data_IF_860173882040
#
_entry.id   IF_860173882040
#
_cell.length_a   1.000
_cell.length_b   1.000
_cell.length_c   1.000
_cell.angle_alpha   90.00
_cell.angle_beta   90.00
_cell.angle_gamma   90.00
#
_symmetry.space_group_name_H-M   'P 1'
#
loop_
_entity.id
_entity.type
_entity.pdbx_description
1 polymer ?
#
# COMPACT_ATOMS: atom_id res chain seq x y z
N UNK A 1 -12.69 -11.76 9.62
CA UNK A 1 -12.16 -11.09 11.59
C UNK A 1 -12.32 -9.33 11.02
N UNK A 2 -11.69 -8.69 10.30
CA UNK A 2 -11.88 -6.97 10.04
C UNK A 2 -13.58 -6.89 9.52
N UNK A 3 -13.87 -7.41 8.68
CA UNK A 3 -15.22 -7.03 8.17
C UNK A 3 -16.42 -7.18 9.32
N UNK A 4 -16.69 -8.27 10.44
CA UNK A 4 -17.05 -8.33 11.80
C UNK A 4 -17.10 -7.27 12.62
N UNK A 5 -16.02 -6.43 12.62
CA UNK A 5 -16.02 -5.28 13.45
C UNK A 5 -16.73 -4.17 12.82
N UNK A 6 -16.99 -4.26 11.22
CA UNK A 6 -17.68 -3.31 11.00
C UNK A 6 -16.67 -1.46 11.41
N UNK A 7 -15.70 -1.81 10.99
CA UNK A 7 -14.71 -0.85 11.23
C UNK A 7 -15.34 0.79 10.23
N UNK A 8 -15.25 1.72 10.81
CA UNK A 8 -15.69 3.39 9.80
C UNK A 8 -15.00 3.57 8.94
N UNK A 9 -13.50 3.19 9.23
CA UNK A 9 -12.35 3.65 8.39
C UNK A 9 -11.40 2.67 8.34
N UNK A 10 -10.00 1.71 7.53
CA UNK A 10 -9.45 1.07 8.20
C UNK A 10 -8.07 1.37 7.37
N UNK A 11 -6.80 2.27 8.29
CA UNK A 11 -5.59 2.40 7.34
C UNK A 11 -4.34 1.22 7.55
N UNK A 12 -3.97 0.82 6.35
CA UNK A 12 -2.71 -0.38 6.22
C UNK A 12 -1.88 0.46 5.84
N UNK A 13 -0.99 0.53 7.23
CA UNK A 13 0.83 0.61 6.69
C UNK A 13 1.43 -0.62 6.56
N UNK A 14 1.88 -0.40 5.25
CA UNK A 14 2.63 -1.47 5.22
C UNK A 14 3.64 -1.38 4.39
N UNK A 15 4.74 -2.51 4.08
CA UNK A 15 5.93 -2.09 3.51
C UNK A 15 5.84 -2.68 2.21
N UNK A 16 6.97 -2.16 1.09
CA UNK A 16 6.89 -2.31 0.05
C UNK A 16 8.50 -2.57 -0.88
N UNK A 17 8.93 -3.65 -1.87
CA UNK A 17 9.77 -2.86 -2.33
C UNK A 17 9.94 -2.22 -3.41
N UNK A 18 10.52 -1.47 -3.62
CA UNK A 18 10.43 -0.34 -4.34
C UNK A 18 11.11 -0.45 -5.94
N UNK A 19 10.14 -0.44 -6.49
CA UNK A 19 10.92 -0.60 -8.32
C UNK A 19 10.89 0.64 -9.24
N UNK A 20 10.49 1.92 -9.07
CA UNK A 20 11.25 3.03 -9.22
C UNK A 20 12.24 3.73 -9.14
N UNK A 21 13.20 3.58 -10.43
CA UNK A 21 14.47 4.25 -10.14
C UNK A 21 14.81 5.82 -9.23
N UNK A 22 13.97 6.31 -8.88
CA UNK A 22 13.78 7.56 -8.09
C UNK A 22 13.56 7.43 -6.74
N UNK A 23 12.84 5.77 -6.37
CA UNK A 23 12.51 6.07 -5.12
C UNK A 23 13.92 5.46 -4.25
N UNK A 24 13.76 5.82 -2.86
CA UNK A 24 14.88 5.68 -1.81
C UNK A 24 14.03 5.28 -0.45
N UNK A 25 14.60 4.20 0.04
CA UNK A 25 14.38 3.21 1.22
C UNK A 25 14.16 4.14 2.26
N UNK A 26 12.80 4.15 2.65
CA UNK A 26 12.20 5.12 3.92
C UNK A 26 10.99 6.30 2.72
N UNK A 27 11.23 6.39 1.33
CA UNK A 27 10.21 6.96 0.78
C UNK A 27 8.83 6.22 1.01
N UNK A 28 7.67 7.32 1.19
CA UNK A 28 6.36 6.97 1.32
C UNK A 28 5.66 6.44 -0.23
N UNK A 29 5.19 5.76 -0.75
CA UNK A 29 3.83 5.40 -1.82
C UNK A 29 2.51 5.53 -1.02
N UNK A 30 1.82 6.35 -1.49
CA UNK A 30 0.07 6.83 -1.54
C UNK A 30 -0.24 5.91 -2.70
N UNK A 31 -0.91 4.76 -2.39
CA UNK A 31 -1.17 3.75 -3.34
C UNK A 31 -2.96 4.87 -4.06
N UNK A 32 -2.50 4.53 -5.47
CA UNK A 32 -3.84 5.10 -5.97
C UNK A 32 -4.78 3.84 -6.71
N UNK A 33 -4.11 2.49 -6.93
CA UNK A 33 -4.49 1.35 -7.25
C UNK A 33 -3.57 0.37 -6.69
N UNK A 34 -3.97 -0.90 -6.75
CA UNK A 34 -2.89 -2.09 -6.70
C UNK A 34 -3.36 -3.35 -8.01
N UNK A 35 -2.48 -3.92 -8.51
CA UNK A 35 -2.81 -4.80 -9.93
C UNK A 35 -2.76 -6.16 -8.98
N UNK A 36 -3.51 -6.77 -8.91
CA UNK A 36 -4.09 -7.99 -8.79
C UNK A 36 -3.68 -9.13 -9.12
N UNK A 37 -2.22 -9.62 -8.87
CA UNK A 37 -1.05 -10.53 -9.41
C UNK A 37 -1.54 -11.63 -8.08
N UNK A 38 -2.29 -11.31 -7.36
CA UNK A 38 -2.35 -12.44 -6.07
C UNK A 38 -3.11 -13.32 -6.03
N UNK A 39 -3.96 -14.66 -5.52
CA UNK A 39 -5.05 -15.58 -5.89
C UNK A 39 -5.72 -15.16 -4.85
N UNK A 40 -5.44 -14.29 -3.33
CA UNK A 40 -6.89 -14.30 -2.25
C UNK A 40 -7.89 -13.49 -3.04
N UNK A 41 -7.57 -12.10 -3.95
CA UNK A 41 -8.66 -11.37 -4.07
C UNK A 41 -9.78 -11.64 -5.17
N UNK A 42 -9.27 -12.99 -5.40
CA UNK A 42 -10.42 -13.43 -6.90
C UNK A 42 -11.85 -14.32 -6.39
N UNK A 43 -11.27 -14.46 -4.86
CA UNK A 43 -12.24 -15.16 -3.73
C UNK A 43 -13.47 -14.27 -3.78
N UNK A 44 -13.34 -12.84 -4.05
CA UNK A 44 -13.83 -12.20 -3.32
C UNK A 44 -14.73 -10.81 -4.47
N UNK A 45 -13.78 -10.39 -5.98
CA UNK A 45 -13.73 -10.19 -6.93
C UNK A 45 -13.57 -10.43 -7.97
N UNK A 46 -14.53 -10.61 -9.18
CA UNK A 46 -14.04 -10.68 -10.64
C UNK A 46 -12.35 -10.24 -10.77
N UNK A 47 -11.87 -10.52 -12.01
CA UNK A 47 -10.72 -10.27 -11.68
C UNK A 47 -10.54 -8.97 -12.51
N UNK A 48 -11.65 -8.50 -13.47
CA UNK A 48 -11.45 -7.11 -14.22
C UNK A 48 -12.00 -6.21 -12.90
N UNK A 49 -12.29 -6.49 -11.66
CA UNK A 49 -12.87 -5.19 -10.85
C UNK A 49 -11.02 -4.86 -10.23
N UNK A 50 -11.07 -3.63 -10.36
CA UNK A 50 -9.45 -3.19 -9.89
C UNK A 50 -9.39 -2.98 -8.91
N UNK A 51 -8.50 -3.10 -8.21
CA UNK A 51 -8.33 -2.93 -6.53
C UNK A 51 -8.15 -1.37 -6.36
N UNK A 52 -9.03 -0.98 -5.41
CA UNK A 52 -8.88 0.81 -5.09
C UNK A 52 -8.71 0.86 -3.52
N UNK A 53 -8.28 1.90 -3.50
CA UNK A 53 -8.77 2.34 -2.28
C UNK A 53 -9.81 3.11 -2.16
N UNK A 54 -10.32 3.57 -0.75
CA UNK A 54 -11.35 4.50 -0.56
C UNK A 54 -10.57 5.90 -0.20
N UNK A 55 -10.84 6.73 -1.72
CA UNK A 55 -10.28 7.68 -1.90
C UNK A 55 -10.28 8.71 -1.17
N UNK A 56 -11.37 8.92 0.16
CA UNK A 56 -11.51 10.01 1.25
C UNK A 56 -10.65 9.73 2.39
N UNK A 57 -10.14 8.36 2.66
CA UNK A 57 -9.23 7.76 3.09
C UNK A 57 -7.53 8.51 3.25
N UNK A 58 -7.53 7.92 1.69
CA UNK A 58 -6.03 8.40 1.13
C UNK A 58 -5.64 10.05 0.87
N UNK A 59 -6.96 10.73 0.45
CA UNK A 59 -7.10 12.00 1.00
C UNK A 59 -6.72 12.79 2.41
N UNK A 60 -7.17 11.97 3.43
CA UNK A 60 -6.49 12.22 4.74
C UNK A 60 -5.15 12.04 4.97
N UNK A 61 -4.67 10.90 4.54
CA UNK A 61 -3.42 10.56 4.40
C UNK A 61 -2.31 11.52 3.66
N UNK A 62 -2.84 11.83 2.49
CA UNK A 62 -1.98 12.88 2.01
C UNK A 62 -1.88 14.31 2.32
N UNK A 63 -3.26 14.75 3.53
CA UNK A 63 -3.11 16.05 3.87
C UNK A 63 -2.04 15.72 5.11
N UNK A 64 -1.97 15.16 5.73
CA UNK A 64 -0.84 14.46 6.37
C UNK A 64 0.09 14.90 6.41
N UNK A 65 0.58 14.39 5.12
CA UNK A 65 2.03 13.75 4.63
C UNK A 65 2.73 15.29 3.94
N UNK A 66 1.35 15.97 3.60
CA UNK A 66 1.86 18.03 3.00
C UNK A 66 1.63 18.45 4.10
N UNK A 67 0.72 18.56 4.82
CA UNK A 67 1.11 19.42 6.74
C UNK A 67 2.41 19.05 7.20
N UNK A 68 2.68 17.84 7.39
CA UNK A 68 4.28 17.63 8.05
C UNK A 68 5.33 18.22 7.05
N UNK A 69 5.39 18.68 5.50
CA UNK A 69 6.40 18.47 4.96
C UNK A 69 6.96 17.59 4.43
N UNK A 70 6.25 16.06 4.52
CA UNK A 70 6.76 14.72 3.83
C UNK A 70 6.12 14.65 2.41
N UNK A 71 7.23 14.20 1.81
CA UNK A 71 7.66 13.84 0.74
C UNK A 71 6.75 12.61 0.35
N UNK A 72 6.10 12.28 -0.23
CA UNK A 72 5.29 11.09 -1.12
C UNK A 72 5.16 10.72 -2.30
N UNK A 73 4.94 9.43 -3.05
CA UNK A 73 4.77 9.38 -4.24
C UNK A 73 3.51 8.82 -4.74
N UNK A 74 2.45 8.81 -5.51
CA UNK A 74 1.54 8.43 -5.61
C UNK A 74 1.83 7.51 -7.08
N UNK A 75 0.75 6.27 -7.09
CA UNK A 75 0.67 5.55 -7.85
C UNK A 75 0.53 3.91 -7.71
N UNK A 76 0.87 3.19 -8.44
CA UNK A 76 0.53 1.55 -8.27
C UNK A 76 0.85 0.84 -7.58
N UNK A 77 0.81 -0.11 -6.80
CA UNK A 77 1.12 -0.90 -6.62
C UNK A 77 0.57 -2.05 -6.77
N UNK A 78 1.98 -3.40 -7.22
CA UNK A 78 2.00 -4.61 -7.57
C UNK A 78 2.12 -5.29 -6.21
N UNK A 79 0.69 -6.17 -6.27
CA UNK A 79 0.72 -7.44 -5.33
C UNK A 79 0.77 -8.37 -5.80
N UNK A 80 1.70 -9.62 -5.30
CA UNK A 80 1.86 -10.66 -6.03
C UNK A 80 2.08 -11.50 -4.89
N UNK A 81 1.70 -12.97 -5.25
CA UNK A 81 1.83 -14.24 -4.38
C UNK A 81 3.39 -14.87 -4.31
N UNK A 82 4.04 -14.48 -5.86
CA UNK A 82 5.38 -15.05 -6.21
C UNK A 82 6.75 -14.42 -4.80
N UNK A 83 7.07 -15.42 -4.43
CA UNK A 83 8.45 -15.19 -3.46
C UNK A 83 9.59 -15.11 -4.53
N UNK A 84 10.84 -14.91 -4.36
CA UNK A 84 11.88 -14.87 -5.49
C UNK A 84 11.93 -14.27 -6.57
N UNK A 85 11.01 -13.95 -7.14
CA UNK A 85 10.81 -13.46 -8.61
C UNK A 85 11.63 -12.20 -8.92
N UNK A 86 12.97 -11.65 -7.77
CA UNK A 86 13.76 -11.00 -8.18
C UNK A 86 14.85 -11.88 -9.41
N UNK A 87 14.55 -13.06 -9.11
CA UNK A 87 15.45 -13.87 -10.32
C UNK A 87 14.76 -14.43 -11.26
N UNK A 88 13.62 -13.90 -11.89
CA UNK A 88 12.84 -14.10 -12.96
C UNK A 88 12.74 -12.86 -13.82
N UNK A 89 13.95 -12.87 -14.76
CA UNK A 89 13.75 -11.54 -15.70
C UNK A 89 12.94 -11.02 -16.59
N UNK A 90 11.61 -12.55 -16.83
CA UNK A 90 10.26 -12.07 -17.73
C UNK A 90 9.42 -11.00 -16.41
N UNK A 91 9.58 -11.32 -15.14
CA UNK A 91 8.52 -11.05 -13.98
C UNK A 91 8.74 -9.46 -13.66
N UNK A 92 10.00 -9.18 -14.06
CA UNK A 92 10.94 -7.89 -13.95
C UNK A 92 10.49 -6.91 -14.99
N UNK A 93 10.60 -7.73 -15.89
CA UNK A 93 10.01 -7.21 -17.42
C UNK A 93 8.46 -6.56 -17.29
N UNK A 94 7.64 -7.51 -17.15
CA UNK A 94 6.36 -7.25 -16.62
C UNK A 94 6.04 -5.91 -15.80
N UNK A 95 6.52 -6.20 -14.78
CA UNK A 95 6.61 -4.98 -13.66
C UNK A 95 7.08 -3.70 -14.02
N UNK A 96 8.18 -3.87 -15.13
CA UNK A 96 8.42 -2.12 -15.21
C UNK A 96 7.44 -2.08 -16.77
N UNK A 97 6.69 -2.71 -17.32
CA UNK A 97 5.74 -2.77 -18.26
C UNK A 97 4.63 -1.72 -17.90
N UNK A 98 4.45 -2.77 -16.40
CA UNK A 98 3.37 -1.98 -15.95
C UNK A 98 3.40 -0.38 -14.77
N UNK A 99 4.98 0.08 -14.87
CA UNK A 99 4.77 0.97 -14.66
C UNK A 99 4.42 0.98 -12.79
N UNK A 100 4.64 0.12 -12.33
CA UNK A 100 4.39 -0.35 -10.62
C UNK A 100 5.73 0.49 -9.53
N UNK A 101 4.90 1.04 -9.25
CA UNK A 101 6.37 2.28 -8.18
C UNK A 101 6.41 1.07 -7.40
N UNK A 102 5.82 0.02 -6.63
CA UNK A 102 6.28 -1.18 -5.71
C UNK A 102 5.65 -2.14 -5.84
N UNK A 103 6.21 -3.09 -5.02
CA UNK A 103 6.04 -4.23 -5.17
C UNK A 103 5.22 -4.92 -3.43
N UNK A 104 4.31 -5.25 -3.26
CA UNK A 104 4.10 -6.30 -1.92
C UNK A 104 3.12 -7.29 -2.33
N UNK A 105 2.97 -7.43 -1.24
CA UNK A 105 1.73 -9.02 -1.16
C UNK A 105 0.38 -9.11 -0.82
N UNK A 106 -0.27 -7.81 -0.03
CA UNK A 106 -1.00 -7.71 0.66
C UNK A 106 -2.08 -6.59 -0.20
N UNK A 107 -1.47 -5.08 -0.66
CA UNK A 107 -1.92 -4.54 -1.43
C UNK A 107 -3.47 -4.50 -1.84
N UNK A 108 -3.67 -5.17 -2.81
CA UNK A 108 -4.55 -5.81 -3.86
C UNK A 108 -5.94 -6.74 -3.27
N UNK A 109 -5.02 -7.15 -1.79
CA UNK A 109 -6.39 -8.55 -1.65
C UNK A 109 -6.86 -7.80 -0.66
N UNK A 110 -6.45 -6.55 0.10
CA UNK A 110 -6.96 -5.69 0.90
C UNK A 110 -8.24 -4.67 0.37
N UNK A 111 -7.47 -4.33 -0.35
CA UNK A 111 -8.67 -2.99 -1.13
C UNK A 111 -9.90 -4.08 -1.84
N UNK A 112 -9.42 -4.97 -2.37
CA UNK A 112 -10.73 -5.97 -3.19
C UNK A 112 -11.20 -6.41 -1.91
N UNK A 113 -10.65 -7.05 -0.84
CA UNK A 113 -11.71 -7.73 0.52
C UNK A 113 -12.83 -6.11 0.62
N UNK A 114 -11.97 -5.09 1.07
CA UNK A 114 -12.37 -3.93 2.07
C UNK A 114 -13.66 -3.62 0.78
N UNK A 115 -13.26 -3.52 -0.64
CA UNK A 115 -14.64 -3.04 -1.12
C UNK A 115 -16.01 -4.13 -1.11
N UNK A 116 -15.46 -5.26 -1.51
CA UNK A 116 -16.25 -6.68 -1.31
C UNK A 116 -17.32 -6.63 0.28
N UNK A 117 -16.53 -6.35 0.61
CA UNK A 117 -17.33 -6.17 2.47
C UNK A 117 -17.40 -4.61 3.34
N UNK A 118 -17.45 -3.81 1.90
CA UNK A 118 -18.09 -2.15 2.22
C UNK A 118 -17.08 -1.90 3.57
N UNK A 119 -16.03 -2.07 3.75
CA UNK A 119 -15.08 -1.87 4.75
C UNK A 119 -13.97 -0.59 3.97
N UNK A 120 -14.56 0.53 4.24
CA UNK A 120 -13.50 1.77 3.77
C UNK A 120 -11.95 1.15 4.51
N UNK A 121 -11.21 0.95 3.00
CA UNK A 121 -9.66 0.71 3.14
C UNK A 121 -8.76 1.70 2.77
N UNK A 122 -8.03 2.51 3.31
CA UNK A 122 -7.00 3.26 2.46
C UNK A 122 -5.33 2.39 3.20
N UNK A 123 -4.38 3.20 2.09
CA UNK A 123 -2.79 2.73 3.04
C UNK A 123 -2.18 3.68 2.64
N UNK A 124 -1.28 3.56 3.24
CA UNK A 124 0.37 3.93 2.99
C UNK A 124 1.76 3.10 3.26
N UNK A 125 2.29 3.23 2.14
CA UNK A 125 3.21 2.16 1.96
C UNK A 125 4.80 2.89 2.11
N UNK A 126 5.60 2.11 3.06
CA UNK A 126 6.81 2.51 3.33
C UNK A 126 7.69 1.64 2.39
N UNK A 127 8.92 2.36 1.59
CA UNK A 127 9.97 1.49 0.61
C UNK A 127 10.92 1.35 1.40
N UNK A 128 10.46 -0.41 1.51
CA UNK A 128 11.98 -0.97 2.75
C UNK A 128 13.04 -1.53 2.09
N UNK A 129 12.92 -1.84 0.91
CA UNK A 129 13.77 -2.59 -0.32
C UNK A 129 14.31 -1.56 -1.33
N UNK A 130 15.33 -2.17 -2.21
CA UNK A 130 15.23 -1.50 -3.94
C UNK A 130 15.60 -2.95 -4.58
N UNK A 131 14.94 -3.67 -4.85
CA UNK A 131 14.96 -4.82 -5.33
C UNK A 131 15.54 -4.78 -6.84
N UNK A 132 15.35 -4.53 -7.88
CA UNK A 132 15.50 -4.18 -8.82
C UNK A 132 17.31 -3.27 -9.02
N UNK A 133 17.26 -3.12 -7.98
CA UNK A 133 19.02 -2.13 -7.26
C UNK A 133 19.91 -3.30 -7.54
N UNK A 134 21.15 -3.19 -7.93
CA UNK A 134 22.60 -4.17 -7.34
C UNK A 134 22.89 -3.98 -5.69
N UNK A 135 22.21 -4.98 -5.11
CA UNK A 135 22.23 -5.24 -3.76
C UNK A 135 21.25 -4.66 -2.92
N UNK A 136 19.84 -4.10 -3.86
CA UNK A 136 19.16 -3.49 -3.25
C UNK A 136 18.03 -4.76 -2.48
N UNK A 137 18.02 -6.11 -2.66
CA UNK A 137 17.25 -7.07 -2.41
C UNK A 137 17.36 -6.93 -0.82
N UNK A 138 16.07 -7.41 -0.01
CA UNK A 138 16.10 -7.21 1.51
C UNK A 138 16.72 -8.49 2.46
N UNK A 139 17.73 -7.70 3.08
CA UNK A 139 18.19 -9.12 3.94
C UNK A 139 17.63 -8.38 5.32
N UNK A 140 17.92 -9.42 6.36
CA UNK A 140 17.46 -9.32 7.90
C UNK A 140 18.01 -8.00 8.67
N UNK A 141 19.19 -7.69 8.02
CA UNK A 141 19.93 -6.48 8.90
C UNK A 141 19.25 -5.32 8.02
N UNK A 142 19.34 -5.21 7.09
CA UNK A 142 18.52 -3.68 6.02
C UNK A 142 16.89 -4.00 6.80
N UNK A 143 16.38 -5.12 6.75
CA UNK A 143 15.24 -4.94 7.44
C UNK A 143 15.28 -4.09 8.62
N UNK A 144 15.69 -4.96 9.86
CA UNK A 144 15.75 -4.47 10.91
C UNK A 144 16.44 -2.63 10.82
N UNK A 145 17.48 -1.93 9.85
CA UNK A 145 17.58 -1.07 9.78
C UNK A 145 16.59 0.13 9.69
N UNK A 146 15.62 0.17 8.64
CA UNK A 146 14.35 0.27 8.27
C UNK A 146 13.39 0.32 9.40
N UNK A 147 13.43 -1.07 9.89
CA UNK A 147 12.27 -0.78 11.08
C UNK A 147 12.05 -0.15 12.15
N UNK A 148 13.80 0.37 12.60
CA UNK A 148 14.07 1.19 13.49
C UNK A 148 13.99 2.45 13.23
N UNK A 149 14.43 3.24 11.59
CA UNK A 149 14.62 4.32 11.28
C UNK A 149 13.10 5.29 10.50
N UNK A 150 12.32 4.02 9.79
CA UNK A 150 11.49 4.90 9.47
C UNK A 150 9.96 4.20 10.26
N UNK A 151 9.88 3.66 10.87
CA UNK A 151 8.56 2.84 11.50
C UNK A 151 7.66 3.62 12.48
N UNK A 152 8.65 4.88 13.21
CA UNK A 152 8.29 5.40 14.00
C UNK A 152 6.93 6.50 13.21
N UNK A 153 7.68 7.23 12.77
CA UNK A 153 7.41 8.34 11.69
C UNK A 153 6.22 7.57 10.85
N UNK A 154 6.71 6.39 9.86
CA UNK A 154 4.74 6.06 9.50
C UNK A 154 3.90 5.53 10.29
N UNK A 155 4.17 5.22 11.49
CA UNK A 155 2.88 4.78 12.47
C UNK A 155 2.24 6.27 13.00
N UNK A 156 3.42 7.36 12.94
CA UNK A 156 2.79 8.63 13.24
C UNK A 156 2.03 9.02 12.15
N UNK A 157 2.59 9.41 10.72
CA UNK A 157 1.39 9.64 10.21
C UNK A 157 -0.55 9.16 9.99
N UNK A 158 0.12 7.44 10.11
CA UNK A 158 -0.96 6.60 10.33
C UNK A 158 -2.02 6.80 11.28
N UNK A 159 -1.51 7.50 12.55
CA UNK A 159 -2.41 7.48 13.56
C UNK A 159 -2.88 8.84 13.33
N UNK A 160 -2.65 9.92 13.00
CA UNK A 160 -2.61 11.02 12.71
C UNK A 160 -3.61 11.65 11.60
N UNK A 161 -3.61 10.57 10.73
CA UNK A 161 -4.42 10.48 9.70
C UNK A 161 -5.82 10.14 10.14
N UNK A 162 -5.95 9.24 11.03
CA UNK A 162 -7.02 7.54 11.58
C UNK A 162 -7.71 9.59 12.42
N UNK A 163 -7.00 9.67 13.51
CA UNK A 163 -7.76 11.13 14.23
C UNK A 163 -8.17 11.65 14.49
N UNK A 164 -7.86 12.50 12.63
CA UNK A 164 -8.50 13.27 11.78
C UNK A 164 -9.60 12.91 11.57
N UNK A 165 -9.97 11.69 10.74
CA UNK A 165 -11.01 10.91 10.10
C UNK A 165 -11.89 10.81 11.21
N UNK A 166 -11.44 10.23 12.98
CA UNK A 166 -12.73 9.95 13.62
C UNK A 166 -12.91 11.51 14.46
N UNK A 167 -11.75 12.33 14.31
CA UNK A 167 -12.28 13.74 15.00
C UNK A 167 -13.49 14.67 14.08
N UNK A 168 -13.37 14.39 13.27
CA UNK A 168 -14.35 15.42 12.04
C UNK A 168 -15.52 14.44 12.06
N UNK A 169 -15.86 13.33 12.25
CA UNK A 169 -17.00 12.64 12.70
C UNK A 169 -17.79 12.23 11.16
N UNK A 170 -16.56 12.20 10.06
CA UNK A 170 -16.59 11.90 9.03
C UNK A 170 -17.28 10.94 8.48
N UNK A 171 -18.40 10.36 7.87
CA UNK A 171 -18.91 9.09 7.55
C UNK A 171 -18.23 8.66 6.15
N UNK A 172 -17.62 7.91 6.17
CA UNK A 172 -16.57 7.34 4.62
C UNK A 172 -17.87 6.07 4.35
N UNK A 173 -18.94 6.58 3.07
CA UNK A 173 -19.59 5.85 2.55
C UNK A 173 -19.26 5.15 1.79
N UNK A 174 -19.35 3.87 1.32
CA UNK A 174 -19.45 3.23 0.22
C UNK A 174 -20.60 3.38 -0.79
N UNK A 175 -20.45 3.45 -1.91
CA UNK A 175 -21.09 2.75 -3.06
C UNK A 175 -22.32 1.69 -2.50
N UNK A 176 -23.20 2.12 -2.48
CA UNK A 176 -24.70 0.44 -2.39
C UNK A 176 -24.95 0.35 -3.76
N UNK A 177 -24.57 -0.90 -3.97
CA UNK A 177 -25.27 -1.79 -5.40
C UNK A 177 -26.54 -1.96 -4.93
#
# INVERSE_FOLDING_TARGET
VLATAEPKATLFLGMCGGLHRSLQVGDFILPTAAIRDEGASRHFMPPQVPALPTFKIQKFVSQILVERGLDYRTGVIHTADYRFWEFNEAFKQQLYEERALGIDMETATLFSVGFASKVPIGALILVSDLPLQKGGIKTRESASAVFREFTDLHLEVGISAMSQIAQRGEHIRHYRW
#
